data_IF_673685859114
#
_entry.id   IF_673685859114
#
_cell.length_a   1.000
_cell.length_b   1.000
_cell.length_c   1.000
_cell.angle_alpha   90.00
_cell.angle_beta   90.00
_cell.angle_gamma   90.00
#
_symmetry.space_group_name_H-M   'P 1'
#
loop_
_entity.id
_entity.type
_entity.pdbx_description
1 polymer ?
#
# COMPACT_ATOMS: atom_id res chain seq x y z
N UNK A 1 36.68 1.83 54.26
CA UNK A 1 37.48 2.12 53.45
C UNK A 1 37.13 1.62 51.80
N UNK A 2 36.97 2.59 51.06
CA UNK A 2 37.50 3.75 50.52
C UNK A 2 38.61 3.37 49.99
N UNK A 3 39.00 3.07 48.59
CA UNK A 3 39.30 4.29 47.73
C UNK A 3 39.00 3.25 46.12
N UNK A 4 38.46 3.86 45.44
CA UNK A 4 38.78 4.11 43.81
C UNK A 4 39.67 3.64 42.89
N UNK A 5 40.11 2.72 42.34
CA UNK A 5 40.67 3.32 40.88
C UNK A 5 40.23 3.22 39.72
N UNK A 6 39.84 3.99 38.58
CA UNK A 6 39.47 4.53 37.39
C UNK A 6 40.65 3.45 36.29
N UNK A 7 39.79 2.95 35.73
CA UNK A 7 40.62 3.12 34.16
C UNK A 7 39.32 2.51 32.65
N UNK A 8 39.61 3.74 31.93
CA UNK A 8 39.49 3.43 30.55
C UNK A 8 38.09 3.48 29.80
N UNK A 9 37.28 4.03 29.49
CA UNK A 9 37.22 4.95 28.56
C UNK A 9 37.75 4.13 27.58
N UNK A 10 37.36 3.37 26.54
CA UNK A 10 37.82 3.72 24.41
C UNK A 10 38.02 2.25 24.84
N UNK A 11 36.43 1.92 23.73
CA UNK A 11 36.19 0.56 22.63
C UNK A 11 35.75 2.16 21.81
N UNK A 12 36.61 2.62 21.14
CA UNK A 12 36.96 2.57 19.82
C UNK A 12 35.48 2.54 18.58
N UNK A 13 34.44 3.41 18.71
CA UNK A 13 33.97 3.62 16.96
C UNK A 13 35.41 3.50 16.18
N UNK A 14 34.81 2.00 15.27
CA UNK A 14 35.21 2.49 13.80
C UNK A 14 34.70 0.96 13.36
N UNK A 15 33.71 0.86 12.74
CA UNK A 15 33.46 0.62 11.77
C UNK A 15 32.29 1.21 11.10
N UNK A 16 32.64 2.64 10.58
CA UNK A 16 32.34 3.20 9.63
C UNK A 16 31.72 2.19 8.38
N UNK A 17 30.41 1.66 8.50
CA UNK A 17 29.90 0.90 7.32
C UNK A 17 29.63 2.13 6.08
N UNK A 18 30.31 1.73 4.75
CA UNK A 18 30.63 2.57 3.50
C UNK A 18 29.18 2.29 2.89
N UNK A 19 28.17 3.48 3.61
CA UNK A 19 27.33 3.37 2.53
C UNK A 19 27.87 4.17 0.97
N UNK A 20 27.70 3.37 -0.29
CA UNK A 20 27.93 4.13 -1.18
C UNK A 20 27.24 5.46 -1.35
N UNK A 21 28.11 6.52 -1.72
CA UNK A 21 27.95 7.56 -2.32
C UNK A 21 26.81 7.69 -3.51
N UNK A 22 25.47 7.88 -2.99
CA UNK A 22 24.50 8.39 -4.23
C UNK A 22 25.31 9.69 -4.59
N UNK A 23 25.80 9.52 -6.02
CA UNK A 23 26.29 10.88 -6.36
C UNK A 23 24.83 11.54 -6.95
N UNK A 24 24.61 12.30 -6.11
CA UNK A 24 23.75 13.43 -6.65
C UNK A 24 23.74 14.03 -8.33
N UNK A 25 23.27 13.30 -8.88
CA UNK A 25 23.09 13.12 -10.39
C UNK A 25 22.22 14.22 -10.49
N UNK A 26 23.02 15.48 -10.93
CA UNK A 26 22.34 16.81 -11.41
C UNK A 26 21.42 17.08 -11.71
N UNK A 27 20.03 16.77 -10.92
CA UNK A 27 18.78 17.32 -10.87
C UNK A 27 18.59 18.40 -11.73
N UNK A 28 18.69 18.59 -13.25
CA UNK A 28 18.27 19.81 -13.87
C UNK A 28 16.96 19.89 -13.79
N UNK A 29 16.33 21.00 -13.11
CA UNK A 29 15.05 21.11 -12.99
C UNK A 29 14.39 20.49 -14.10
N UNK A 30 13.43 20.03 -13.79
CA UNK A 30 12.83 19.08 -14.86
C UNK A 30 11.54 20.16 -15.13
N UNK A 31 11.98 21.04 -16.04
CA UNK A 31 10.85 22.14 -16.77
C UNK A 31 9.36 21.42 -16.67
N UNK A 32 9.00 21.86 -16.35
CA UNK A 32 7.09 21.40 -16.00
C UNK A 32 6.79 21.64 -17.96
N UNK A 33 7.24 21.14 -18.29
CA UNK A 33 7.00 20.63 -20.13
C UNK A 33 5.46 20.61 -20.10
N UNK A 34 4.54 21.60 -20.35
CA UNK A 34 3.46 21.56 -20.40
C UNK A 34 3.21 21.00 -21.83
N UNK A 35 3.57 20.21 -22.58
CA UNK A 35 3.73 19.73 -23.70
C UNK A 35 2.30 19.04 -23.33
N UNK A 36 1.00 19.24 -24.15
CA UNK A 36 0.05 18.72 -24.23
C UNK A 36 -0.08 16.85 -24.23
N UNK A 37 0.02 16.43 -23.13
CA UNK A 37 0.15 14.66 -23.49
C UNK A 37 -1.34 14.46 -24.40
N UNK A 38 -1.37 14.15 -25.45
CA UNK A 38 -2.27 13.69 -26.35
C UNK A 38 -2.72 12.37 -25.31
N UNK A 39 -3.93 12.87 -24.87
CA UNK A 39 -4.64 11.98 -24.50
C UNK A 39 -4.85 10.95 -25.50
N UNK A 40 -4.13 9.59 -25.62
CA UNK A 40 -4.58 8.74 -26.41
C UNK A 40 -5.93 7.79 -25.97
N UNK A 41 -6.83 7.70 -26.50
CA UNK A 41 -8.04 7.21 -26.21
C UNK A 41 -7.72 5.79 -25.45
N UNK A 42 -8.04 6.03 -24.42
CA UNK A 42 -7.26 3.90 -23.93
C UNK A 42 -8.83 3.31 -24.10
N UNK A 43 -8.70 2.90 -25.04
CA UNK A 43 -9.72 1.24 -25.23
C UNK A 43 -9.52 -0.04 -24.67
N UNK A 44 -10.38 -0.10 -23.80
CA UNK A 44 -10.12 -1.38 -22.80
C UNK A 44 -10.93 -2.90 -23.84
N UNK A 45 -10.89 -4.22 -23.72
CA UNK A 45 -10.82 -5.01 -24.36
C UNK A 45 -11.81 -6.06 -23.48
N UNK A 46 -12.67 -6.64 -23.44
CA UNK A 46 -12.88 -7.76 -22.82
C UNK A 46 -12.27 -9.26 -23.19
N UNK A 47 -11.76 -10.08 -22.41
CA UNK A 47 -10.86 -11.45 -22.49
C UNK A 47 -9.58 -10.54 -22.25
N UNK A 48 -9.13 -9.52 -22.49
CA UNK A 48 -7.84 -9.12 -22.03
C UNK A 48 -7.86 -8.55 -20.94
N UNK A 49 -8.06 -7.31 -20.93
CA UNK A 49 -8.14 -6.42 -20.20
C UNK A 49 -9.25 -6.48 -18.30
N UNK A 50 -10.38 -6.99 -18.95
CA UNK A 50 -11.43 -7.04 -18.09
C UNK A 50 -12.23 -8.67 -18.51
N UNK A 51 -13.14 -8.83 -17.74
CA UNK A 51 -13.95 -9.99 -17.98
C UNK A 51 -15.46 -9.47 -17.04
N UNK A 52 -16.33 -9.59 -18.25
CA UNK A 52 -17.85 -9.79 -17.28
C UNK A 52 -17.87 -11.00 -16.01
N UNK A 53 -18.54 -10.75 -14.71
CA UNK A 53 -18.67 -11.43 -13.66
C UNK A 53 -19.90 -11.32 -12.97
N UNK A 54 -20.41 -12.40 -12.87
CA UNK A 54 -21.91 -12.39 -11.83
C UNK A 54 -21.42 -12.72 -10.34
N UNK A 55 -23.36 -12.84 -9.69
CA UNK A 55 -22.43 -13.25 -8.35
C UNK A 55 -21.49 -12.83 -7.52
N UNK A 56 -21.26 -11.67 -7.20
CA UNK A 56 -20.79 -11.12 -6.25
C UNK A 56 -21.60 -10.60 -5.70
N UNK A 57 -21.07 -10.89 -4.33
CA UNK A 57 -21.92 -10.03 -2.86
C UNK A 57 -21.15 -9.12 -3.14
N UNK A 58 -22.05 -8.01 -3.23
CA UNK A 58 -22.11 -6.78 -3.15
C UNK A 58 -22.25 -5.79 -1.43
N UNK A 59 -22.57 -6.74 -0.47
CA UNK A 59 -22.59 -5.88 0.94
C UNK A 59 -23.92 -4.59 1.00
N UNK A 60 -24.81 -4.73 -0.08
CA UNK A 60 -26.08 -3.78 -0.41
C UNK A 60 -25.53 -2.60 -1.16
N UNK A 61 -24.38 -2.39 -1.57
CA UNK A 61 -23.82 -0.79 -1.74
C UNK A 61 -24.59 -0.90 -3.18
N UNK A 62 -24.43 0.94 -3.23
CA UNK A 62 -25.04 1.30 -4.69
C UNK A 62 -24.10 1.62 -5.33
N UNK A 63 -24.22 1.58 -7.04
CA UNK A 63 -23.17 1.77 -8.27
C UNK A 63 -23.25 3.76 -7.95
N UNK A 64 -22.45 4.01 -7.83
CA UNK A 64 -21.17 3.10 -8.40
C UNK A 64 -20.14 2.45 -7.27
N UNK A 65 -19.58 1.27 -7.35
CA UNK A 65 -18.62 0.85 -6.26
C UNK A 65 -17.56 -0.04 -6.95
N UNK A 66 -16.40 -0.40 -6.13
CA UNK A 66 -15.47 -0.97 -6.71
C UNK A 66 -15.38 -2.17 -5.57
N UNK A 67 -15.48 -3.63 -5.79
CA UNK A 67 -15.42 -4.48 -4.55
C UNK A 67 -13.44 -5.01 -4.96
N UNK A 68 -13.06 -4.53 -3.72
CA UNK A 68 -11.35 -5.14 -3.91
C UNK A 68 -11.20 -6.88 -2.67
N UNK A 69 -11.10 -7.74 -3.79
CA UNK A 69 -10.31 -8.51 -3.09
C UNK A 69 -8.57 -8.77 -3.25
N UNK A 70 -8.08 -8.54 -1.63
CA UNK A 70 -7.28 -8.81 -1.21
C UNK A 70 -6.74 -9.46 0.17
N UNK A 71 -5.03 -9.70 0.14
CA UNK A 71 -4.84 -10.35 1.33
C UNK A 71 -3.64 -9.45 1.73
N UNK A 72 -3.69 -9.24 3.35
CA UNK A 72 -2.86 -8.48 4.21
C UNK A 72 -1.35 -8.58 3.71
N UNK A 73 -1.28 -9.89 3.80
CA UNK A 73 0.60 -9.59 3.56
C UNK A 73 0.73 -9.55 1.52
N UNK A 74 -0.09 -9.33 0.98
CA UNK A 74 -0.08 -9.63 -0.82
C UNK A 74 0.92 -8.25 -0.81
N UNK A 75 2.16 -8.02 -1.62
CA UNK A 75 2.90 -6.79 -1.64
C UNK A 75 2.05 -6.49 -3.23
N UNK A 76 1.38 -6.57 -3.49
CA UNK A 76 0.84 -6.37 -4.38
C UNK A 76 -0.39 -5.46 -4.62
N UNK A 77 -1.26 -6.26 -3.71
CA UNK A 77 -2.37 -5.59 -2.94
C UNK A 77 -2.58 -4.06 -2.48
N UNK A 78 -0.79 -4.04 -1.43
CA UNK A 78 -0.52 -2.99 -0.61
C UNK A 78 0.00 -2.12 -1.56
N UNK A 79 0.49 -2.30 -2.87
CA UNK A 79 0.96 -1.17 -3.51
C UNK A 79 -0.29 -0.85 -4.40
N UNK A 80 -1.27 -1.27 -4.53
CA UNK A 80 -2.44 -0.80 -5.16
C UNK A 80 -3.18 0.58 -4.68
N UNK A 81 -3.17 0.28 -3.24
CA UNK A 81 -3.58 1.02 -2.42
C UNK A 81 -3.56 2.53 -2.59
N UNK A 82 -2.31 3.08 -2.73
CA UNK A 82 -2.07 4.53 -3.02
C UNK A 82 -2.69 4.84 -4.37
N UNK A 83 -2.85 4.46 -5.52
CA UNK A 83 -3.61 4.86 -6.88
C UNK A 83 -4.64 4.58 -6.61
N UNK A 84 -5.36 3.55 -5.93
CA UNK A 84 -6.85 3.49 -5.91
C UNK A 84 -7.77 4.73 -4.60
N UNK A 85 -6.56 4.91 -3.77
CA UNK A 85 -6.86 6.16 -2.78
C UNK A 85 -6.72 7.69 -3.60
N UNK A 86 -6.01 7.44 -3.96
CA UNK A 86 -5.95 9.03 -5.36
C UNK A 86 -7.00 8.71 -6.28
N UNK A 87 -7.39 7.52 -6.86
CA UNK A 87 -9.02 7.26 -7.39
C UNK A 87 -10.25 7.73 -6.44
N UNK A 88 -10.24 7.63 -5.60
CA UNK A 88 -11.32 7.71 -4.81
C UNK A 88 -11.77 9.47 -4.15
N UNK A 89 -10.11 9.90 -4.05
CA UNK A 89 -10.10 10.97 -3.78
C UNK A 89 -10.73 12.17 -4.91
N UNK A 90 -10.35 11.92 -6.33
CA UNK A 90 -10.83 12.70 -7.49
C UNK A 90 -11.88 12.08 -7.93
N UNK A 91 -13.01 10.88 -7.69
CA UNK A 91 -13.80 9.98 -7.62
C UNK A 91 -14.91 9.76 -6.04
N UNK A 92 -15.54 10.60 -5.51
CA UNK A 92 -15.60 10.62 -4.23
C UNK A 92 -17.53 9.79 -4.26
N UNK A 93 -17.93 9.41 -5.42
CA UNK A 93 -19.16 8.75 -5.38
C UNK A 93 -18.80 7.26 -5.87
N UNK A 94 -17.45 6.69 -5.71
CA UNK A 94 -17.37 5.55 -5.85
C UNK A 94 -17.29 5.21 -3.91
N UNK A 95 -17.97 4.01 -3.82
CA UNK A 95 -17.84 3.33 -2.56
C UNK A 95 -16.55 2.14 -2.83
N UNK A 96 -16.45 1.27 -1.62
CA UNK A 96 -14.91 0.21 -1.94
C UNK A 96 -15.41 -1.02 -0.60
N UNK A 97 -15.83 -2.17 -1.33
CA UNK A 97 -16.18 -2.65 -0.35
C UNK A 97 -14.62 -3.72 -0.77
N UNK A 98 -13.83 -4.06 0.49
CA UNK A 98 -12.69 -4.63 1.03
C UNK A 98 -12.89 -5.98 1.06
N UNK A 99 -12.60 -6.91 0.34
CA UNK A 99 -13.00 -8.26 1.05
C UNK A 99 -11.71 -9.49 1.32
N UNK A 100 -11.19 -9.96 2.05
CA UNK A 100 -9.79 -10.24 2.57
C UNK A 100 -9.85 -12.18 1.57
N UNK A 101 -9.03 -12.21 0.48
CA UNK A 101 -9.20 -13.91 0.26
C UNK A 101 -8.46 -14.87 1.35
N UNK A 102 -9.29 -16.02 1.21
CA UNK A 102 -8.81 -16.87 2.67
C UNK A 102 -8.43 -18.20 1.65
N UNK A 103 -7.60 -17.82 0.55
CA UNK A 103 -7.55 -19.44 -0.28
C UNK A 103 -6.62 -20.49 0.46
N UNK A 104 -5.68 -19.86 1.35
CA UNK A 104 -5.10 -20.91 2.42
C UNK A 104 -5.70 -20.50 4.29
N UNK A 105 -4.98 -21.55 4.85
CA UNK A 105 -4.76 -21.37 6.35
C UNK A 105 -4.29 -20.05 6.42
N UNK A 106 -3.21 -19.53 6.35
CA UNK A 106 -2.15 -18.55 6.69
C UNK A 106 -3.30 -17.40 6.33
N UNK A 107 -3.95 -17.00 5.21
CA UNK A 107 -4.57 -16.42 4.48
C UNK A 107 -6.29 -15.83 5.23
N UNK A 108 -6.32 -17.25 5.53
CA UNK A 108 -7.84 -17.18 6.45
C UNK A 108 -7.47 -16.77 8.46
N UNK A 109 -6.38 -16.91 8.54
CA UNK A 109 -5.77 -16.01 9.75
C UNK A 109 -6.11 -14.74 9.87
N UNK A 110 -4.98 -13.87 8.50
CA UNK A 110 -4.97 -13.05 8.18
C UNK A 110 -6.62 -11.93 7.66
N UNK A 111 -6.93 -12.70 7.32
CA UNK A 111 -9.21 -12.41 7.05
C UNK A 111 -9.75 -12.54 8.53
N UNK A 112 -9.35 -13.42 9.16
CA UNK A 112 -10.20 -13.28 10.69
C UNK A 112 -9.58 -11.94 11.29
N UNK A 113 -8.00 -11.78 11.24
CA UNK A 113 -7.34 -10.30 11.41
C UNK A 113 -8.24 -8.83 10.78
N UNK A 114 -8.30 -9.06 10.04
CA UNK A 114 -9.31 -7.41 8.59
C UNK A 114 -10.92 -7.52 9.67
N UNK A 115 -11.47 -8.62 9.83
CA UNK A 115 -12.96 -8.46 10.36
C UNK A 115 -12.98 -8.35 11.59
N UNK A 116 -11.93 -8.69 12.22
CA UNK A 116 -12.26 -8.79 13.75
C UNK A 116 -12.09 -6.77 14.08
N UNK A 117 -11.22 -6.47 13.35
CA UNK A 117 -10.88 -5.24 13.34
C UNK A 117 -11.87 -4.26 13.24
N UNK A 118 -12.35 -5.18 11.85
CA UNK A 118 -13.86 -4.06 11.28
C UNK A 118 -14.80 -4.75 12.70
N UNK A 119 -15.28 -5.15 13.13
CA UNK A 119 -16.17 -5.35 14.08
C UNK A 119 -16.03 -4.34 14.71
N UNK A 120 -14.74 -4.27 15.82
CA UNK A 120 -14.37 -3.52 16.41
C UNK A 120 -13.98 -1.69 16.35
N UNK A 121 -14.01 -1.64 15.11
CA UNK A 121 -13.85 -0.05 14.43
C UNK A 121 -12.88 0.20 14.91
N UNK A 122 -11.91 -0.63 14.40
CA UNK A 122 -10.44 -0.68 14.53
C UNK A 122 -9.95 -0.85 13.12
N UNK A 123 -10.12 -0.49 12.20
CA UNK A 123 -9.77 -0.77 10.52
C UNK A 123 -8.48 0.46 10.40
N UNK A 124 -8.19 1.55 11.53
CA UNK A 124 -7.42 2.45 11.26
C UNK A 124 -5.48 1.52 11.94
N UNK A 125 -5.94 0.52 12.53
CA UNK A 125 -4.78 0.05 12.43
C UNK A 125 -3.74 -0.61 11.55
N UNK A 126 -4.65 -0.49 10.13
CA UNK A 126 -4.26 -1.02 8.92
C UNK A 126 -3.74 -0.07 7.91
N UNK A 127 -3.92 1.39 8.42
CA UNK A 127 -3.68 2.54 7.40
C UNK A 127 -2.02 2.37 6.73
N UNK A 128 -0.93 1.52 7.61
CA UNK A 128 0.34 1.77 7.11
C UNK A 128 0.21 0.44 5.82
N UNK A 129 -0.71 -0.55 6.02
CA UNK A 129 -1.03 -1.37 4.97
C UNK A 129 -1.81 -1.11 4.06
N UNK A 130 -2.84 -0.55 4.22
CA UNK A 130 -3.58 0.30 3.07
C UNK A 130 -4.09 1.84 3.47
#
# INVERSE_FOLDING_TARGET
MIKNLTMAFAVVILLAGCSPDVKESNITPVVKDSTPVAVTEVSFQEGVDYRIVEGIDIEGAVEPFIVEYFWLGCPHCQALEEPLHQFLAKNPDFSVIKKPAAAMPRWALDAHIYYGLAQVGKLDQLDNLF
#
